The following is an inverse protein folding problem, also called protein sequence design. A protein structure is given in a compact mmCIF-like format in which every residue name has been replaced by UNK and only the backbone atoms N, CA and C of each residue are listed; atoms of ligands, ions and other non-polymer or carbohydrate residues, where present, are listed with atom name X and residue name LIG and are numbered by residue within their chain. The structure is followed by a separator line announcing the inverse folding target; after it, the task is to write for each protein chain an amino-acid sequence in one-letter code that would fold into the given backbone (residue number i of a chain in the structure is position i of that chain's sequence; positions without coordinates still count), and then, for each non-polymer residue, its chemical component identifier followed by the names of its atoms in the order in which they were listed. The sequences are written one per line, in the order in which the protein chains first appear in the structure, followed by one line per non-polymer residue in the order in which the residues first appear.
data_IF_871228735745
#
_entry.id   IF_871228735745
#
_cell.length_a   1.000
_cell.length_b   1.000
_cell.length_c   1.000
_cell.angle_alpha   90.00
_cell.angle_beta   90.00
_cell.angle_gamma   90.00
#
_symmetry.space_group_name_H-M   'P 1'
#
loop_
_entity.id
_entity.type
_entity.pdbx_description
1 polymer ?
#
# COMPACT_ATOMS: atom_id res chain seq x y z
N UNK A 1 -38.52 4.98 5.63
CA UNK A 1 -37.49 4.58 6.10
C UNK A 1 -36.08 5.02 4.99
N UNK A 2 -35.66 5.99 4.82
CA UNK A 2 -34.57 6.51 3.45
C UNK A 2 -33.45 5.30 4.12
N UNK A 3 -33.66 4.90 2.40
CA UNK A 3 -31.95 4.86 2.17
C UNK A 3 -31.32 5.74 1.25
N UNK A 4 -30.12 6.08 2.68
CA UNK A 4 -29.41 6.89 2.39
C UNK A 4 -28.30 6.53 1.31
N UNK A 5 -28.45 7.25 0.21
CA UNK A 5 -27.77 7.10 -0.76
C UNK A 5 -26.33 7.50 -0.55
N UNK A 6 -25.18 6.58 -0.19
CA UNK A 6 -24.11 7.13 -0.14
C UNK A 6 -23.48 7.91 -1.57
N UNK A 7 -22.83 8.75 -0.92
CA UNK A 7 -22.64 9.69 -2.39
C UNK A 7 -20.96 8.83 -2.50
N UNK A 8 -21.55 8.10 -3.69
CA UNK A 8 -19.74 7.21 -4.28
C UNK A 8 -18.83 8.50 -4.70
N UNK A 9 -18.45 9.13 -4.38
CA UNK A 9 -17.06 9.37 -4.20
C UNK A 9 -16.17 8.33 -5.03
N UNK A 10 -15.11 8.51 -5.62
CA UNK A 10 -14.27 7.38 -5.94
C UNK A 10 -13.63 7.24 -4.54
N UNK A 11 -13.32 5.74 -4.48
CA UNK A 11 -12.91 5.61 -3.03
C UNK A 11 -11.43 5.50 -3.16
N UNK A 12 -10.96 6.33 -1.77
CA UNK A 12 -9.19 6.53 -2.01
C UNK A 12 -8.55 5.34 -1.69
N UNK A 13 -7.62 5.15 -2.27
CA UNK A 13 -7.02 3.87 -1.89
C UNK A 13 -5.63 4.42 -1.59
N UNK A 14 -5.28 3.39 -0.54
CA UNK A 14 -3.58 3.44 0.48
C UNK A 14 -3.08 2.43 -0.30
N UNK A 15 -1.95 2.44 -0.77
CA UNK A 15 -1.20 2.03 -1.48
C UNK A 15 0.18 0.79 -0.02
N UNK A 16 -0.13 0.05 0.04
CA UNK A 16 1.12 -0.44 1.13
C UNK A 16 2.18 -0.78 0.62
N UNK A 17 3.26 -0.53 0.95
CA UNK A 17 4.56 -0.79 0.36
C UNK A 17 5.27 -1.59 1.62
N UNK A 18 6.08 -2.34 1.73
CA UNK A 18 6.05 -3.49 2.95
C UNK A 18 6.61 -4.48 2.55
N UNK A 19 7.59 -5.63 3.35
CA UNK A 19 8.16 -6.94 3.51
C UNK A 19 7.34 -7.56 3.00
N UNK A 20 6.97 -8.80 2.27
CA UNK A 20 6.23 -9.37 1.96
C UNK A 20 6.61 -10.51 2.45
N UNK A 21 7.92 -11.20 2.48
CA UNK A 21 8.28 -12.02 3.19
C UNK A 21 8.56 -11.91 4.93
N UNK A 22 8.97 -13.06 5.53
CA UNK A 22 9.57 -13.07 6.56
C UNK A 22 11.20 -12.45 6.76
N UNK A 23 11.70 -11.24 7.34
CA UNK A 23 12.39 -10.48 7.27
C UNK A 23 13.07 -10.89 8.73
N UNK A 24 14.86 -11.55 8.48
CA UNK A 24 15.71 -11.43 9.57
C UNK A 24 15.32 -10.41 10.87
N UNK A 25 15.43 -11.14 12.02
CA UNK A 25 15.45 -10.24 13.13
C UNK A 25 14.16 -10.10 13.52
N UNK A 26 13.13 -10.35 12.60
CA UNK A 26 11.66 -10.56 13.08
C UNK A 26 10.93 -11.78 13.48
N UNK A 27 10.22 -11.78 13.81
CA UNK A 27 9.54 -13.27 13.97
C UNK A 27 8.48 -13.77 12.72
N UNK A 28 8.71 -14.81 12.74
CA UNK A 28 7.65 -15.54 11.44
C UNK A 28 6.39 -14.69 11.28
N UNK A 29 5.74 -14.47 10.06
CA UNK A 29 4.49 -13.58 9.64
C UNK A 29 4.21 -12.43 10.27
N UNK A 30 5.10 -11.91 11.14
CA UNK A 30 5.30 -10.25 11.53
C UNK A 30 4.66 -9.80 10.99
N UNK A 31 5.24 -9.39 9.31
CA UNK A 31 4.57 -8.15 8.36
C UNK A 31 3.06 -8.65 8.29
N UNK A 32 2.75 -9.61 7.57
CA UNK A 32 1.63 -10.16 7.95
C UNK A 32 0.62 -9.91 9.26
N UNK A 33 0.87 -9.79 10.24
CA UNK A 33 0.19 -9.84 11.25
C UNK A 33 0.32 -8.39 11.44
N UNK A 34 1.08 -7.35 11.24
CA UNK A 34 0.96 -6.04 10.96
C UNK A 34 0.08 -5.22 9.97
N UNK A 35 0.22 -6.12 8.79
CA UNK A 35 -0.67 -5.87 7.68
C UNK A 35 -2.06 -6.02 8.26
N UNK A 36 -2.19 -7.09 8.49
CA UNK A 36 -3.62 -7.37 8.75
C UNK A 36 -4.65 -6.95 10.20
N UNK A 37 -3.71 -6.55 10.92
CA UNK A 37 -4.41 -6.32 12.21
C UNK A 37 -4.23 -4.93 12.65
N UNK A 38 -3.08 -3.99 11.82
CA UNK A 38 -3.06 -2.75 12.29
C UNK A 38 -3.03 -2.06 11.14
N UNK A 39 -2.75 -1.90 9.52
CA UNK A 39 -2.89 -1.32 8.57
C UNK A 39 -4.12 -0.99 8.13
N UNK A 40 -4.44 -2.52 7.92
CA UNK A 40 -5.94 -2.42 7.22
C UNK A 40 -7.13 -1.87 8.33
N UNK A 41 -6.99 -2.30 9.24
CA UNK A 41 -8.03 -1.50 9.87
C UNK A 41 -8.13 0.28 10.56
N UNK A 42 -6.76 0.74 10.06
CA UNK A 42 -6.59 2.17 9.73
C UNK A 42 -6.73 2.60 8.68
N UNK A 43 -6.71 2.03 7.73
CA UNK A 43 -6.66 2.49 6.02
C UNK A 43 -8.38 2.59 6.05
N UNK A 44 -8.97 1.39 6.82
CA UNK A 44 -10.07 1.43 6.72
C UNK A 44 -11.21 2.33 7.50
N UNK A 45 -10.96 2.80 9.05
CA UNK A 45 -11.19 3.93 9.30
C UNK A 45 -10.99 5.06 9.15
N UNK A 46 -9.92 5.53 8.28
CA UNK A 46 -9.56 6.68 7.36
C UNK A 46 -10.04 6.90 6.07
N UNK A 47 -11.05 6.18 6.00
CA UNK A 47 -11.89 6.09 4.49
C UNK A 47 -10.84 5.48 3.45
N UNK A 48 -9.97 4.69 3.22
CA UNK A 48 -8.87 4.33 2.41
C UNK A 48 -9.45 2.92 2.27
N UNK A 49 -8.76 2.39 1.05
CA UNK A 49 -9.13 1.10 0.28
C UNK A 49 -7.59 0.63 0.53
N UNK A 50 -7.34 -0.05 2.07
CA UNK A 50 -5.85 -0.50 1.61
C UNK A 50 -5.63 -1.04 0.46
N UNK A 51 -4.23 -1.37 -0.41
CA UNK A 51 -4.03 -2.12 -1.32
C UNK A 51 -2.66 -2.49 -1.31
N UNK A 52 -2.52 -3.84 -0.65
CA UNK A 52 -0.81 -4.40 -0.78
C UNK A 52 -0.34 -4.65 -1.87
N UNK A 53 1.24 -4.63 -2.48
CA UNK A 53 1.79 -4.60 -3.17
C UNK A 53 1.58 -5.96 -4.07
N UNK A 54 1.77 -6.99 -3.13
CA UNK A 54 1.55 -8.10 -3.47
C UNK A 54 0.13 -9.07 -3.57
N UNK A 55 -1.58 -8.40 -3.34
CA UNK A 55 -2.30 -9.17 -3.22
C UNK A 55 -3.19 -8.91 -4.53
N UNK A 56 -2.17 -8.65 -5.66
CA UNK A 56 -2.78 -8.12 -7.06
C UNK A 56 -1.86 -9.41 -8.10
N UNK A 57 -1.09 -9.88 -7.38
CA UNK A 57 -0.04 -10.29 -8.37
C UNK A 57 0.14 -11.78 -8.86
N UNK A 58 -0.92 -11.63 -9.99
CA UNK A 58 -0.85 -12.49 -11.21
C UNK A 58 0.02 -11.90 -12.76
N UNK A 59 1.52 -12.47 -12.60
CA UNK A 59 1.93 -12.69 -13.88
C UNK A 59 3.05 -11.37 -14.01
N UNK A 60 4.19 -11.63 -15.00
CA UNK A 60 5.71 -11.07 -15.50
C UNK A 60 5.28 -9.57 -15.89
N UNK A 61 4.46 -8.82 -15.37
CA UNK A 61 4.62 -7.61 -15.49
C UNK A 61 4.59 -6.45 -13.88
N UNK A 62 5.39 -7.20 -13.25
CA UNK A 62 4.93 -6.90 -11.45
C UNK A 62 5.53 -5.40 -11.08
N UNK A 63 7.02 -5.09 -12.29
CA UNK A 63 7.44 -3.85 -11.66
C UNK A 63 6.76 -2.73 -11.91
N UNK A 64 6.27 -2.28 -13.33
CA UNK A 64 5.40 -1.65 -14.11
C UNK A 64 4.10 -1.28 -13.34
N UNK A 65 3.53 -2.78 -12.72
CA UNK A 65 2.22 -2.45 -12.41
C UNK A 65 2.10 -1.79 -11.13
N UNK A 66 3.53 -2.48 -9.99
CA UNK A 66 3.35 -1.74 -8.87
C UNK A 66 4.02 -0.30 -8.64
N UNK A 67 4.69 0.39 -9.77
CA UNK A 67 4.79 1.61 -10.16
C UNK A 67 3.91 2.82 -10.77
N UNK A 68 3.08 1.93 -11.33
CA UNK A 68 1.71 2.39 -11.74
C UNK A 68 0.76 3.06 -10.29
N UNK A 69 1.16 1.69 -10.04
CA UNK A 69 0.27 1.63 -8.57
C UNK A 69 0.51 3.25 -7.27
N UNK A 70 2.01 2.87 -7.42
CA UNK A 70 2.24 3.81 -6.63
C UNK A 70 1.79 4.96 -6.93
N UNK A 71 2.17 5.35 -8.00
CA UNK A 71 1.49 7.07 -8.47
C UNK A 71 0.45 7.51 -9.02
N UNK A 72 -0.37 6.06 -9.05
CA UNK A 72 -1.97 7.02 -9.07
C UNK A 72 -2.99 6.73 -7.96
N UNK A 73 -2.01 6.18 -6.93
CA UNK A 73 -2.57 5.88 -5.66
C UNK A 73 -2.79 7.38 -4.95
N UNK A 74 -3.70 7.74 -4.23
CA UNK A 74 -4.06 9.05 -3.19
C UNK A 74 -3.12 8.75 -2.19
N UNK A 75 -2.62 7.98 -1.23
CA UNK A 75 -1.44 7.85 -0.46
C UNK A 75 -0.87 6.40 -0.89
N UNK A 76 0.59 6.58 -0.02
CA UNK A 76 1.01 5.22 -0.02
C UNK A 76 1.86 5.16 1.24
N UNK A 77 2.00 3.84 1.69
CA UNK A 77 2.59 3.55 3.23
C UNK A 77 3.27 2.86 2.71
N UNK A 78 4.54 3.37 3.62
CA UNK A 78 6.10 2.29 3.52
C UNK A 78 6.58 2.21 4.88
N UNK A 79 6.18 0.71 5.16
CA UNK A 79 6.91 -0.16 5.86
C UNK A 79 8.82 -0.20 5.52
N UNK A 80 9.35 0.65 6.57
CA UNK A 80 11.06 0.76 6.18
C UNK A 80 11.51 -0.19 7.19
N UNK A 81 10.84 -1.10 8.27
CA UNK A 81 11.29 -1.76 8.59
C UNK A 81 12.49 -3.10 7.88
N UNK A 82 13.06 -3.42 8.34
CA UNK A 82 13.90 -4.76 7.97
C UNK A 82 15.20 -3.69 6.88
N UNK A 83 14.78 -2.83 6.13
CA UNK A 83 15.49 -2.13 5.40
C UNK A 83 15.37 -2.39 4.38
N UNK A 84 14.47 -3.47 3.67
CA UNK A 84 13.96 -3.74 2.60
C UNK A 84 14.08 -2.94 1.24
N UNK A 85 15.39 -3.64 0.49
CA UNK A 85 15.76 -3.02 -0.90
C UNK A 85 14.25 -2.84 -1.76
N UNK A 86 13.48 -3.25 -1.71
CA UNK A 86 12.38 -3.28 -2.98
C UNK A 86 11.42 -2.20 -2.23
N UNK A 87 11.06 -1.83 -0.69
CA UNK A 87 10.31 -0.91 -0.30
C UNK A 87 11.10 0.56 -0.32
N UNK A 88 12.52 0.08 -0.08
CA UNK A 88 13.52 1.43 -0.54
C UNK A 88 13.21 2.36 -1.83
N UNK A 89 13.28 1.15 -3.00
CA UNK A 89 13.15 1.45 -4.12
C UNK A 89 11.96 1.81 -4.70
N UNK A 90 10.75 1.61 -3.98
CA UNK A 90 9.30 2.10 -4.67
C UNK A 90 9.14 3.04 -4.13
N UNK A 91 9.20 3.35 -2.22
CA UNK A 91 9.68 5.03 -2.19
C UNK A 91 10.29 6.28 -2.72
N UNK A 92 11.67 5.32 -3.02
CA UNK A 92 12.56 6.40 -4.16
C UNK A 92 11.44 6.47 -5.16
N UNK A 93 10.80 5.73 -6.33
CA UNK A 93 9.93 6.10 -7.16
C UNK A 93 8.89 6.57 -6.63
N UNK A 94 8.20 6.64 -5.65
CA UNK A 94 6.98 8.04 -5.20
C UNK A 94 7.54 9.07 -4.95
N UNK A 95 8.65 8.78 -4.37
CA UNK A 95 9.13 10.86 -4.29
C UNK A 95 9.72 11.43 -5.41
N UNK A 96 10.08 10.64 -6.10
CA UNK A 96 10.96 11.31 -7.36
C UNK A 96 9.66 11.97 -8.82
N UNK A 97 8.71 11.01 -8.88
CA UNK A 97 7.78 11.38 -9.74
C UNK A 97 6.59 11.68 -8.84
N UNK A 98 6.77 12.45 -8.02
CA UNK A 98 5.90 13.24 -7.06
C UNK A 98 5.38 13.79 -7.49
N UNK A 99 4.31 14.25 -7.88
CA UNK A 99 3.16 15.40 -9.14
C UNK A 99 3.38 16.51 -7.96
N UNK A 100 3.80 17.84 -8.78
CA UNK A 100 3.96 19.01 -8.29
C UNK A 100 2.12 19.01 -7.13
N UNK A 101 2.09 19.28 -5.88
CA UNK A 101 0.98 19.76 -5.24
C UNK A 101 1.26 21.47 -5.37
N UNK A 102 0.11 21.64 -6.52
CA UNK A 102 0.02 22.78 -7.08
C UNK A 102 -1.31 23.21 -6.57
#
# INVERSE_FOLDING_TARGET
MGILKKNMGKEKVCFIIMPISDQEGYEKGHFSRVYKHLIVPACERAGFKPIRADDEVKTNYIVIDIIRKILDSDIVLADLSAKNPNVMYELGIRQAFNKKQR
#
